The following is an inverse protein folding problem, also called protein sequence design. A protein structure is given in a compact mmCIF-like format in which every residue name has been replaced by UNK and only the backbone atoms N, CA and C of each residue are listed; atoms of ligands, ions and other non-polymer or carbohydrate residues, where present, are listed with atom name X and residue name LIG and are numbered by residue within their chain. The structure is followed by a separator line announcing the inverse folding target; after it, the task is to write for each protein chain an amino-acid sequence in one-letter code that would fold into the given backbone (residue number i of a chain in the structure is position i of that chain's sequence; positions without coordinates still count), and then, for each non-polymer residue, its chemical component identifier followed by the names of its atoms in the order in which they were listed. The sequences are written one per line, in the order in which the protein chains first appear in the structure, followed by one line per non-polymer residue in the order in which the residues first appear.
data_IF_931998254840
#
_entry.id   IF_931998254840
#
_cell.length_a   1.000
_cell.length_b   1.000
_cell.length_c   1.000
_cell.angle_alpha   90.00
_cell.angle_beta   90.00
_cell.angle_gamma   90.00
#
_symmetry.space_group_name_H-M   'P 1'
#
loop_
_entity.id
_entity.type
_entity.pdbx_description
1 polymer ?
#
# COMPACT_ATOMS: atom_id res chain seq x y z
N UNK A 1 24.43 55.44 10.02
CA UNK A 1 24.12 54.85 8.97
C UNK A 1 24.26 52.87 8.78
N UNK A 2 25.24 52.47 8.89
CA UNK A 2 25.03 51.06 8.46
C UNK A 2 24.16 50.16 9.73
N UNK A 3 23.89 50.29 11.01
CA UNK A 3 23.45 49.77 11.77
C UNK A 3 22.11 49.71 11.55
N UNK A 4 21.49 51.09 11.05
CA UNK A 4 19.93 51.06 10.67
C UNK A 4 19.22 50.12 9.35
N UNK A 5 20.46 50.14 8.41
CA UNK A 5 20.21 49.31 7.49
C UNK A 5 20.34 47.68 7.27
N UNK A 6 21.44 47.58 8.11
CA UNK A 6 21.26 45.89 8.67
C UNK A 6 19.75 45.58 9.32
N UNK A 7 19.55 46.15 10.52
CA UNK A 7 17.98 45.83 10.77
C UNK A 7 16.93 46.13 9.64
N UNK A 8 17.03 47.00 8.69
CA UNK A 8 15.63 46.91 8.09
C UNK A 8 15.66 45.66 7.17
N UNK A 9 17.01 45.45 6.55
CA UNK A 9 16.95 44.12 5.63
C UNK A 9 16.72 42.69 6.68
N UNK A 10 17.02 42.59 8.03
CA UNK A 10 16.58 41.65 8.83
C UNK A 10 15.34 41.62 8.85
N UNK A 11 14.35 43.12 9.13
CA UNK A 11 13.19 42.94 8.83
C UNK A 11 12.34 42.47 7.98
N UNK A 12 12.98 42.52 6.47
CA UNK A 12 11.85 42.90 5.51
C UNK A 12 12.80 41.34 5.04
N UNK A 13 13.93 40.55 5.01
CA UNK A 13 13.58 39.06 4.97
C UNK A 13 12.76 37.85 5.92
N UNK A 14 12.59 38.89 7.08
CA UNK A 14 11.70 37.76 7.82
C UNK A 14 10.25 38.12 7.31
N UNK A 15 9.54 39.10 6.98
CA UNK A 15 9.04 39.57 6.20
C UNK A 15 8.61 38.64 4.88
N UNK A 16 9.20 38.60 4.43
CA UNK A 16 9.30 37.58 3.02
C UNK A 16 9.22 36.37 3.09
N UNK A 17 10.14 35.93 4.40
CA UNK A 17 10.02 34.65 4.82
C UNK A 17 8.75 33.68 5.36
N UNK A 18 8.28 35.04 6.34
CA UNK A 18 6.83 34.15 7.02
C UNK A 18 5.86 34.40 5.82
N UNK A 19 5.40 34.94 4.66
CA UNK A 19 4.79 35.37 3.60
C UNK A 19 4.82 33.96 2.72
N UNK A 20 6.22 33.61 2.69
CA UNK A 20 6.75 32.22 1.63
C UNK A 20 6.02 31.11 2.57
N UNK A 21 6.32 31.01 3.66
CA UNK A 21 5.79 30.08 4.71
C UNK A 21 4.31 30.10 4.70
N UNK A 22 3.69 31.16 4.83
CA UNK A 22 1.80 30.91 4.61
C UNK A 22 1.32 30.50 3.19
N UNK A 23 1.76 30.93 2.34
CA UNK A 23 1.79 30.40 0.77
C UNK A 23 2.04 29.37 0.65
N UNK A 24 3.12 28.74 0.88
CA UNK A 24 3.11 27.29 0.87
C UNK A 24 2.25 26.31 1.58
N UNK A 25 1.93 26.98 3.14
CA UNK A 25 0.63 26.10 3.56
C UNK A 25 -0.29 26.11 3.00
N UNK A 26 -1.02 27.39 2.75
CA UNK A 26 -2.62 27.60 1.79
C UNK A 26 -2.25 26.47 0.84
N UNK A 27 -1.13 26.67 -0.20
CA UNK A 27 -0.97 25.50 -1.18
C UNK A 27 -1.13 24.00 -0.75
N UNK A 28 -0.37 23.91 0.18
CA UNK A 28 -0.90 22.54 0.44
C UNK A 28 -2.15 21.96 1.23
N UNK A 29 -2.74 22.86 1.86
CA UNK A 29 -4.33 22.62 2.45
C UNK A 29 -4.97 22.85 1.22
N UNK A 30 -5.25 23.41 0.02
CA UNK A 30 -5.77 23.06 -1.16
C UNK A 30 -5.58 22.26 -1.91
N UNK A 31 -3.74 21.79 -2.16
CA UNK A 31 -4.11 20.67 -2.56
C UNK A 31 -4.60 19.32 -2.03
N UNK A 32 -4.63 19.17 -0.90
CA UNK A 32 -5.19 18.38 0.37
C UNK A 32 -6.61 18.45 -0.23
N UNK A 33 -7.50 19.45 0.02
CA UNK A 33 -8.76 19.40 -0.36
C UNK A 33 -9.22 19.09 -1.71
N UNK A 34 -8.53 19.28 -2.53
CA UNK A 34 -8.68 19.18 -4.28
C UNK A 34 -8.87 17.28 -4.46
N UNK A 35 -7.55 16.69 -3.85
CA UNK A 35 -8.37 15.68 -3.92
C UNK A 35 -9.08 14.92 -3.14
N UNK A 36 -9.74 15.45 -2.28
CA UNK A 36 -10.66 14.92 -0.99
C UNK A 36 -12.31 14.70 -2.12
N UNK A 37 -12.50 16.19 -3.13
CA UNK A 37 -13.68 16.58 -3.75
C UNK A 37 -14.33 15.59 -4.98
N UNK A 38 -13.62 13.80 -4.92
CA UNK A 38 -14.04 12.94 -5.45
C UNK A 38 -14.44 11.76 -4.83
N UNK A 39 -14.07 12.02 -3.36
CA UNK A 39 -13.89 10.53 -2.28
C UNK A 39 -15.68 10.41 -2.20
N UNK A 40 -16.18 9.28 -2.02
CA UNK A 40 -17.72 9.60 -1.32
C UNK A 40 -17.23 8.82 0.32
N UNK A 41 -16.39 7.71 0.21
CA UNK A 41 -16.12 7.37 1.65
C UNK A 41 -14.80 7.03 1.78
N UNK A 42 -14.14 6.66 3.11
CA UNK A 42 -13.21 5.65 3.25
C UNK A 42 -13.47 4.41 4.09
N UNK A 43 -12.89 3.70 3.12
CA UNK A 43 -13.04 1.73 3.59
C UNK A 43 -11.35 1.47 4.31
N UNK A 44 -11.83 1.38 5.85
CA UNK A 44 -10.26 1.21 6.59
C UNK A 44 -9.88 -0.58 7.17
N UNK A 45 -8.83 -1.09 7.36
CA UNK A 45 -8.94 -2.40 7.39
C UNK A 45 -7.46 -2.45 8.00
N UNK A 46 -7.52 -3.51 9.02
CA UNK A 46 -6.11 -3.75 9.53
C UNK A 46 -5.82 -5.72 9.00
N UNK A 47 -4.83 -5.79 8.64
CA UNK A 47 -4.39 -7.36 8.71
C UNK A 47 -3.68 -7.65 10.17
N UNK A 48 -4.17 -8.24 10.44
CA UNK A 48 -3.65 -8.67 12.20
C UNK A 48 -2.92 -10.33 11.88
N UNK A 49 -2.82 -11.65 10.88
CA UNK A 49 -2.69 -12.59 11.43
C UNK A 49 -2.57 -13.30 9.65
N UNK A 50 -1.17 -13.70 9.54
CA UNK A 50 -0.84 -14.27 8.17
C UNK A 50 -0.56 -15.28 8.12
N UNK A 51 -1.15 -17.01 8.04
CA UNK A 51 -0.30 -18.12 8.03
C UNK A 51 0.08 -18.48 6.61
N UNK A 52 1.15 -19.01 6.05
CA UNK A 52 1.42 -19.81 5.29
C UNK A 52 2.27 -21.08 5.56
N UNK A 53 2.15 -21.97 6.59
CA UNK A 53 3.14 -23.07 7.20
C UNK A 53 3.82 -23.78 6.03
N UNK A 54 3.69 -24.11 4.43
CA UNK A 54 3.79 -24.63 3.09
C UNK A 54 5.13 -23.69 2.87
N UNK A 55 4.89 -22.53 3.19
CA UNK A 55 5.96 -21.24 2.63
C UNK A 55 5.90 -21.24 1.18
N UNK A 56 4.69 -21.85 0.42
CA UNK A 56 4.23 -22.07 -0.90
C UNK A 56 3.44 -20.84 -1.78
N UNK A 57 4.08 -20.13 -2.71
CA UNK A 57 2.51 -19.66 -3.68
C UNK A 57 1.71 -20.44 -4.16
N UNK A 58 0.70 -19.85 -5.03
CA UNK A 58 -0.26 -20.29 -5.03
C UNK A 58 -0.17 -21.31 -6.70
N UNK A 59 1.25 -21.35 -7.27
CA UNK A 59 1.18 -22.14 -8.12
C UNK A 59 1.80 -23.34 -7.58
N UNK A 60 2.52 -23.14 -6.33
CA UNK A 60 3.00 -24.35 -5.69
C UNK A 60 4.36 -24.02 -5.83
N UNK A 61 4.91 -23.35 -5.93
CA UNK A 61 5.80 -23.43 -5.66
C UNK A 61 7.05 -22.78 -4.53
N UNK A 62 7.74 -22.61 -4.10
CA UNK A 62 8.51 -22.26 -2.97
C UNK A 62 8.98 -20.57 -2.76
N UNK A 63 8.42 -20.04 -1.87
CA UNK A 63 8.79 -18.69 -1.66
C UNK A 63 10.88 -18.64 -1.79
N UNK A 64 11.02 -17.34 -2.47
CA UNK A 64 12.61 -17.41 -2.23
C UNK A 64 13.30 -17.64 -3.95
N UNK A 65 12.21 -18.60 -4.43
CA UNK A 65 12.60 -19.36 -5.84
C UNK A 65 12.63 -18.62 -6.53
N UNK A 66 13.26 -18.15 -7.41
CA UNK A 66 12.99 -17.78 -9.24
C UNK A 66 11.47 -18.22 -9.78
N UNK A 67 10.76 -17.88 -9.98
CA UNK A 67 9.76 -18.54 -10.61
C UNK A 67 10.35 -19.22 -11.96
N UNK A 68 10.99 -20.55 -11.95
CA UNK A 68 11.16 -21.36 -12.68
C UNK A 68 10.55 -21.69 -13.94
N UNK A 69 10.46 -20.67 -15.12
CA UNK A 69 10.17 -21.17 -16.27
C UNK A 69 11.41 -22.70 -16.15
N UNK A 70 10.39 -23.56 -16.73
CA UNK A 70 11.58 -25.17 -17.07
C UNK A 70 13.08 -25.17 -16.88
N UNK A 71 12.99 -25.67 -15.26
CA UNK A 71 14.60 -26.11 -15.28
C UNK A 71 14.74 -27.52 -14.91
N UNK A 72 14.67 -28.66 -15.86
CA UNK A 72 14.59 -30.21 -15.81
C UNK A 72 15.64 -30.26 -14.71
N UNK A 73 14.61 -30.13 -13.42
CA UNK A 73 15.10 -32.22 -12.48
C UNK A 73 13.81 -32.79 -12.04
N UNK A 74 13.39 -33.81 -12.23
CA UNK A 74 11.90 -35.05 -12.06
C UNK A 74 12.34 -34.72 -10.44
N UNK A 75 12.33 -33.50 -9.64
CA UNK A 75 11.97 -33.74 -8.17
C UNK A 75 10.51 -32.97 -8.49
N UNK A 76 9.97 -34.06 -7.95
CA UNK A 76 8.19 -33.92 -7.32
C UNK A 76 7.71 -32.81 -6.52
N UNK A 77 7.68 -31.63 -7.37
CA UNK A 77 7.48 -30.41 -6.24
C UNK A 77 6.72 -30.45 -5.06
N UNK A 78 5.63 -31.85 -4.84
CA UNK A 78 4.77 -32.65 -3.87
C UNK A 78 5.91 -32.60 -2.67
N UNK A 79 6.71 -32.99 -2.69
CA UNK A 79 7.98 -33.56 -1.30
C UNK A 79 9.31 -32.78 -1.34
N UNK A 80 9.46 -31.16 -1.65
CA UNK A 80 10.04 -30.55 -1.26
C UNK A 80 9.62 -29.83 -0.08
N UNK A 81 10.52 -29.92 1.00
CA UNK A 81 10.26 -28.67 2.14
C UNK A 81 10.31 -27.49 2.20
N UNK A 82 9.69 -26.57 1.99
CA UNK A 82 9.93 -24.83 1.71
C UNK A 82 11.03 -24.52 2.88
N UNK A 83 12.32 -24.25 2.81
CA UNK A 83 12.66 -23.49 3.96
C UNK A 83 12.73 -21.79 3.78
N UNK A 84 12.43 -20.73 3.03
CA UNK A 84 12.54 -19.51 2.74
C UNK A 84 11.05 -19.02 2.72
N UNK A 85 10.66 -17.94 4.37
CA UNK A 85 9.70 -17.68 4.11
C UNK A 85 9.19 -16.56 2.91
N UNK A 86 7.97 -16.10 2.72
CA UNK A 86 7.64 -15.49 2.09
C UNK A 86 7.51 -13.89 2.47
N UNK A 87 7.97 -12.80 1.86
CA UNK A 87 7.82 -11.73 1.86
C UNK A 87 6.46 -11.01 1.95
N UNK A 88 6.05 -10.43 2.37
CA UNK A 88 4.37 -10.52 2.06
C UNK A 88 4.00 -8.99 1.45
N UNK A 89 2.70 -8.73 0.99
CA UNK A 89 2.08 -6.97 0.20
C UNK A 89 1.01 -7.86 0.06
N UNK A 90 -0.22 -7.13 0.45
CA UNK A 90 -1.77 -7.10 0.34
C UNK A 90 -2.15 -6.16 -0.73
N UNK A 91 -2.89 -6.42 -1.89
CA UNK A 91 -3.29 -5.71 -2.98
C UNK A 91 -4.67 -5.94 -2.46
N UNK A 92 -5.33 -4.44 -1.74
CA UNK A 92 -6.64 -4.75 -1.80
C UNK A 92 -7.59 -3.67 -2.72
N UNK A 93 -8.68 -4.23 -3.28
CA UNK A 93 -9.11 -4.38 -4.49
C UNK A 93 -11.11 -3.62 -4.17
N UNK A 94 -11.39 -2.76 -4.43
CA UNK A 94 -13.23 -2.80 -3.87
C UNK A 94 -13.82 -2.26 -5.13
N UNK A 95 -14.57 -3.47 -5.29
CA UNK A 95 -15.58 -3.55 -6.56
C UNK A 95 -17.14 -3.49 -6.04
N UNK A 96 -17.90 -2.94 -7.24
CA UNK A 96 -19.29 -3.85 -6.53
C UNK A 96 -19.44 -4.76 -6.53
N UNK A 97 -20.48 -5.17 -5.66
CA UNK A 97 -21.26 -6.32 -5.71
C UNK A 97 -21.73 -6.97 -7.16
N UNK A 98 -20.81 -8.08 -7.44
CA UNK A 98 -21.33 -8.71 -8.82
C UNK A 98 -21.42 -10.09 -8.23
N UNK A 99 -22.78 -10.61 -9.23
CA UNK A 99 -22.99 -11.74 -8.70
C UNK A 99 -21.61 -13.30 -9.10
N UNK A 100 -20.69 -12.39 -9.73
CA UNK A 100 -19.86 -13.12 -10.74
C UNK A 100 -19.04 -13.77 -9.65
N UNK A 101 -19.40 -15.04 -8.99
CA UNK A 101 -18.33 -16.09 -7.95
C UNK A 101 -17.33 -15.80 -8.90
N UNK A 102 -16.45 -14.97 -8.04
CA UNK A 102 -14.76 -15.90 -7.88
C UNK A 102 -15.34 -17.40 -7.88
N UNK A 103 -15.22 -17.98 -8.91
CA UNK A 103 -14.88 -19.40 -9.15
C UNK A 103 -14.62 -20.19 -7.60
N UNK A 104 -15.00 -20.65 -6.84
CA UNK A 104 -13.85 -21.09 -5.38
C UNK A 104 -13.16 -22.14 -5.85
N UNK A 105 -12.58 -22.85 -7.58
CA UNK A 105 -11.99 -23.50 -7.88
C UNK A 105 -10.70 -22.69 -8.62
N UNK A 106 -11.13 -21.11 -9.55
CA UNK A 106 -9.98 -20.66 -10.02
C UNK A 106 -9.14 -20.24 -9.08
N UNK A 107 -7.70 -20.81 -9.23
CA UNK A 107 -6.36 -20.19 -9.04
C UNK A 107 -6.03 -18.97 -10.06
N UNK A 108 -6.60 -18.56 -10.80
CA UNK A 108 -6.44 -16.89 -11.34
C UNK A 108 -6.62 -16.14 -10.19
N UNK A 109 -5.94 -15.17 -10.14
CA UNK A 109 -5.68 -13.67 -9.79
C UNK A 109 -6.83 -13.23 -10.01
N UNK A 110 -7.35 -12.24 -9.71
CA UNK A 110 -8.16 -11.46 -10.66
C UNK A 110 -7.63 -10.08 -10.98
N UNK A 111 -7.91 -9.64 -12.32
CA UNK A 111 -7.35 -8.96 -13.11
C UNK A 111 -8.18 -7.73 -13.62
N UNK A 112 -9.37 -7.68 -12.87
CA UNK A 112 -10.40 -6.62 -13.52
C UNK A 112 -10.07 -5.58 -12.62
N UNK A 113 -10.29 -4.13 -12.94
CA UNK A 113 -10.36 -2.89 -12.47
C UNK A 113 -10.36 -2.93 -10.83
N UNK A 114 -10.16 -1.87 -10.29
CA UNK A 114 -10.93 -1.56 -8.91
C UNK A 114 -11.50 -0.28 -9.15
N UNK A 115 -12.94 -0.63 -9.15
CA UNK A 115 -13.77 0.15 -9.44
C UNK A 115 -14.04 1.33 -8.34
N UNK A 116 -14.27 1.17 -7.40
CA UNK A 116 -14.22 2.09 -6.27
C UNK A 116 -13.06 2.12 -5.63
N UNK A 117 -11.62 1.61 -5.61
CA UNK A 117 -10.48 1.65 -5.44
C UNK A 117 -9.58 0.83 -4.81
N UNK A 118 -8.30 0.70 -5.02
CA UNK A 118 -7.59 -0.20 -4.63
C UNK A 118 -6.23 0.85 -3.63
N UNK A 119 -5.30 -0.34 -2.16
CA UNK A 119 -4.32 0.24 -1.92
C UNK A 119 -3.58 -1.60 -2.09
N UNK A 120 -2.09 -0.42 -1.83
CA UNK A 120 -1.34 -1.50 -1.73
C UNK A 120 -0.60 -1.52 0.03
N UNK A 121 -0.22 -2.62 0.63
CA UNK A 121 0.51 -2.23 1.93
C UNK A 121 1.73 -2.10 1.81
N UNK A 122 2.32 -2.36 0.77
CA UNK A 122 4.07 -2.19 0.57
C UNK A 122 4.21 -3.81 1.47
N UNK A 123 5.65 -4.02 1.78
CA UNK A 123 5.75 -4.65 2.49
C UNK A 123 5.23 -4.64 3.90
N UNK A 124 4.83 -6.02 4.01
CA UNK A 124 3.69 -5.40 5.56
C UNK A 124 4.31 -6.88 6.33
N UNK A 125 5.09 -7.99 6.20
CA UNK A 125 6.03 -9.20 6.80
C UNK A 125 6.59 -10.09 6.28
N UNK A 126 6.91 -11.29 6.82
CA UNK A 126 6.90 -12.34 6.24
C UNK A 126 5.75 -13.23 6.99
N UNK A 127 5.80 -14.82 6.01
CA UNK A 127 4.54 -15.73 6.28
C UNK A 127 4.93 -16.07 7.83
N UNK A 128 3.67 -16.61 8.57
CA UNK A 128 3.58 -16.77 9.42
C UNK A 128 3.66 -15.83 10.67
N UNK A 129 3.31 -14.73 10.88
CA UNK A 129 3.01 -13.33 11.41
C UNK A 129 1.53 -13.43 12.03
N UNK A 130 2.08 -12.91 13.31
CA UNK A 130 0.68 -12.12 13.79
C UNK A 130 1.14 -10.70 14.53
N UNK A 131 0.24 -9.87 14.71
CA UNK A 131 0.53 -8.28 15.09
C UNK A 131 -0.79 -8.01 15.93
N UNK A 132 -0.38 -7.47 17.06
CA UNK A 132 -1.43 -7.17 17.61
C UNK A 132 -2.17 -5.68 16.95
N UNK A 133 -3.82 -5.79 17.48
CA UNK A 133 -4.70 -4.66 17.44
C UNK A 133 -3.90 -2.92 17.19
N UNK A 134 -3.06 -2.82 17.76
CA UNK A 134 -2.27 -1.33 18.19
C UNK A 134 -1.24 -1.87 17.30
N UNK A 135 -0.68 -2.54 17.04
CA UNK A 135 0.58 -2.81 16.09
C UNK A 135 0.44 -2.63 14.86
N UNK A 136 -0.79 -3.34 14.09
CA UNK A 136 -1.32 -3.53 13.06
C UNK A 136 -1.22 -2.30 12.26
N UNK A 137 -0.89 -1.68 11.07
CA UNK A 137 -0.93 -0.22 10.59
C UNK A 137 -2.25 -0.39 9.74
N UNK A 138 -3.10 0.89 10.18
CA UNK A 138 -4.72 0.79 8.93
C UNK A 138 -3.53 1.06 7.45
N UNK A 139 -4.57 0.77 7.19
CA UNK A 139 -4.51 0.59 5.45
C UNK A 139 -6.09 1.43 5.00
N UNK A 140 -6.21 2.56 4.24
CA UNK A 140 -7.58 3.08 4.10
C UNK A 140 -7.42 3.29 2.70
N UNK A 141 -8.29 3.37 1.90
CA UNK A 141 -8.84 3.15 0.53
C UNK A 141 -9.80 4.32 0.52
N UNK A 142 -9.54 5.44 -0.31
CA UNK A 142 -10.50 6.57 -0.63
C UNK A 142 -11.76 5.86 -1.75
N UNK A 143 -12.59 5.66 -1.41
CA UNK A 143 -13.61 5.37 -2.22
C UNK A 143 -14.54 6.29 -3.15
N UNK A 144 -14.17 6.00 -4.04
CA UNK A 144 -14.30 6.75 -5.56
C UNK A 144 -16.30 6.79 -5.87
N UNK A 145 -17.06 7.44 -6.67
CA UNK A 145 -17.71 7.63 -7.22
C UNK A 145 -17.14 7.12 -8.71
N UNK A 146 -17.43 6.01 -9.62
CA UNK A 146 -17.16 5.10 -10.45
C UNK A 146 -17.44 6.34 -11.87
#
# INVERSE_FOLDING_TARGET
MGLYYLICCFIQYFIILTIHIEVICSTIELSQQQQQQDRLATFSLKFLEFHNHAHRRNDGSCCGRPIQSSSSTTIKVETEICKAECALEFRICIEPYTIISILSNSTKIYNGPCMYGEVYTGHWGNTDITYGLLEACVHSIGIMHP
#
